data_IF_030400720826
#
_entry.id   IF_030400720826
#
_cell.length_a   1.000
_cell.length_b   1.000
_cell.length_c   1.000
_cell.angle_alpha   90.00
_cell.angle_beta   90.00
_cell.angle_gamma   90.00
#
_symmetry.space_group_name_H-M   'P 1'
#
loop_
_entity.id
_entity.type
_entity.pdbx_description
1 polymer ?
#
# COMPACT_ATOMS: atom_id res chain seq x y z
N UNK A 1 -10.43 28.11 9.91
CA UNK A 1 -9.28 28.01 8.62
C UNK A 1 -10.38 27.50 7.76
N UNK A 2 -10.31 28.06 6.66
CA UNK A 2 -10.39 27.88 5.47
C UNK A 2 -10.20 26.93 4.47
N UNK A 3 -10.89 25.55 3.83
CA UNK A 3 -9.87 24.64 3.35
C UNK A 3 -10.69 24.68 2.13
N UNK A 4 -10.06 25.43 0.85
CA UNK A 4 -10.69 25.49 -0.62
C UNK A 4 -11.03 23.57 -0.76
N UNK A 5 -12.04 23.76 -1.92
CA UNK A 5 -12.60 22.54 -2.82
C UNK A 5 -11.31 21.85 -3.38
N UNK A 6 -10.97 23.18 -3.81
CA UNK A 6 -9.11 22.54 -4.32
C UNK A 6 -8.29 21.43 -3.71
N UNK A 7 -8.05 22.39 -2.74
CA UNK A 7 -7.07 21.99 -1.86
C UNK A 7 -8.02 19.88 -0.71
N UNK A 8 -9.10 19.99 -1.01
CA UNK A 8 -9.86 19.14 -0.61
C UNK A 8 -9.84 17.88 -1.52
N UNK A 9 -10.09 18.23 -2.78
CA UNK A 9 -9.43 17.12 -3.85
C UNK A 9 -7.43 16.82 -3.66
N UNK A 10 -7.28 17.65 -3.84
CA UNK A 10 -5.95 17.21 -4.23
C UNK A 10 -5.23 16.05 -2.97
N UNK A 11 -5.50 16.84 -1.86
CA UNK A 11 -5.46 15.25 -0.78
C UNK A 11 -5.76 14.18 -0.85
N UNK A 12 -7.54 14.19 -1.18
CA UNK A 12 -7.82 13.07 -1.71
C UNK A 12 -7.51 12.30 -2.63
N UNK A 13 -7.31 12.92 -3.97
CA UNK A 13 -6.39 11.74 -4.60
C UNK A 13 -4.79 11.18 -3.64
N UNK A 14 -4.37 12.31 -3.07
CA UNK A 14 -2.53 11.69 -2.94
C UNK A 14 -3.03 10.90 -1.73
N UNK A 15 -3.90 11.06 -1.32
CA UNK A 15 -4.55 9.50 0.00
C UNK A 15 -5.23 8.72 -0.40
N UNK A 16 -5.71 8.37 -1.64
CA UNK A 16 -6.04 7.39 -2.25
C UNK A 16 -4.66 6.53 -3.11
N UNK A 17 -4.08 6.96 -3.94
CA UNK A 17 -2.54 6.79 -4.44
C UNK A 17 -2.26 6.33 -3.20
N UNK A 18 -1.64 6.93 -1.92
CA UNK A 18 -1.16 6.44 -1.15
C UNK A 18 -1.26 4.68 -0.38
N UNK A 19 -2.96 5.12 -0.29
CA UNK A 19 -3.32 3.96 -0.10
C UNK A 19 -3.32 2.90 -1.15
N UNK A 20 -3.52 2.71 -2.07
CA UNK A 20 -3.02 1.85 -3.40
C UNK A 20 -1.42 1.59 -3.82
N UNK A 21 -0.84 1.89 -3.17
CA UNK A 21 0.67 1.74 -3.72
C UNK A 21 1.88 1.72 -2.46
N UNK A 22 1.34 2.55 -1.24
CA UNK A 22 2.57 2.25 -0.68
C UNK A 22 2.01 0.90 0.76
N UNK A 23 2.35 0.43 1.19
CA UNK A 23 2.12 -0.63 2.16
C UNK A 23 2.75 0.44 3.55
N UNK A 24 2.23 0.53 4.92
CA UNK A 24 2.49 0.45 6.04
C UNK A 24 3.84 -0.39 6.39
N UNK A 25 4.59 0.50 7.37
CA UNK A 25 6.24 0.37 7.66
C UNK A 25 6.30 -1.48 8.46
N UNK A 26 5.22 -1.21 8.94
CA UNK A 26 4.92 -2.45 9.99
C UNK A 26 4.17 -4.01 9.30
N UNK A 27 3.71 -3.26 8.53
CA UNK A 27 3.14 -4.39 6.86
C UNK A 27 4.17 -4.85 6.70
N UNK A 28 5.24 -4.29 6.18
CA UNK A 28 6.32 -4.39 5.59
C UNK A 28 6.82 -5.69 6.06
N UNK A 29 7.43 -4.87 7.40
CA UNK A 29 8.40 -5.15 8.00
C UNK A 29 8.04 -6.92 8.68
N UNK A 30 6.93 -7.18 8.86
CA UNK A 30 6.03 -8.32 9.11
C UNK A 30 6.17 -9.12 8.23
N UNK A 31 6.11 -9.01 6.68
CA UNK A 31 5.99 -9.33 5.56
C UNK A 31 7.79 -10.55 5.27
N UNK A 32 8.21 -9.00 5.64
CA UNK A 32 10.03 -9.59 5.71
C UNK A 32 10.08 -10.22 6.59
N UNK A 33 9.76 -10.36 7.98
CA UNK A 33 10.20 -11.41 8.74
C UNK A 33 9.64 -12.27 8.56
N UNK A 34 8.24 -12.63 8.09
CA UNK A 34 7.55 -13.94 7.85
C UNK A 34 8.57 -14.54 6.71
N UNK A 35 8.96 -14.44 5.37
CA UNK A 35 10.23 -14.56 4.53
C UNK A 35 11.05 -15.26 5.21
N UNK A 36 11.79 -14.26 6.00
CA UNK A 36 12.90 -14.89 6.17
C UNK A 36 12.88 -16.37 7.01
N UNK A 37 11.83 -16.33 7.71
CA UNK A 37 11.30 -17.14 8.68
C UNK A 37 10.65 -18.24 8.37
N UNK A 38 10.26 -18.30 6.69
CA UNK A 38 9.20 -19.37 6.04
C UNK A 38 10.49 -20.48 6.02
N UNK A 39 10.15 -21.61 6.64
CA UNK A 39 10.67 -23.36 6.34
C UNK A 39 9.81 -23.49 5.05
N UNK A 40 8.54 -23.76 4.30
CA UNK A 40 8.26 -23.85 3.20
C UNK A 40 8.59 -22.92 1.93
N UNK A 41 8.89 -24.01 1.12
CA UNK A 41 9.74 -23.58 0.20
C UNK A 41 9.07 -22.82 -1.14
N UNK A 42 7.64 -23.26 -1.10
CA UNK A 42 6.43 -23.15 -1.21
C UNK A 42 5.95 -21.48 -1.08
N UNK A 43 5.70 -21.36 0.12
CA UNK A 43 5.45 -20.23 0.65
C UNK A 43 6.16 -19.43 0.96
N UNK A 44 7.69 -19.50 1.17
CA UNK A 44 8.72 -18.43 0.86
C UNK A 44 8.95 -18.02 -0.56
N UNK A 45 8.83 -18.62 -1.91
CA UNK A 45 8.18 -18.07 -2.99
C UNK A 45 7.15 -17.03 -2.80
N UNK A 46 6.16 -17.34 -2.50
CA UNK A 46 4.63 -16.41 -2.23
C UNK A 46 5.32 -14.92 -1.74
N UNK A 47 5.74 -15.23 -0.98
CA UNK A 47 6.05 -14.29 0.21
C UNK A 47 7.29 -13.08 -0.61
N UNK A 48 8.41 -14.01 -1.19
CA UNK A 48 9.22 -13.14 -2.02
C UNK A 48 8.66 -12.64 -3.16
N UNK A 49 7.41 -13.33 -3.82
CA UNK A 49 6.52 -12.20 -4.83
C UNK A 49 5.72 -11.07 -4.45
N UNK A 50 5.23 -11.55 -3.24
CA UNK A 50 4.81 -10.45 -2.67
C UNK A 50 5.53 -9.19 -2.50
N UNK A 51 6.69 -9.46 -1.30
CA UNK A 51 7.85 -8.44 -1.47
C UNK A 51 8.72 -7.58 -3.01
N UNK A 52 8.34 -8.64 -3.86
CA UNK A 52 8.92 -7.90 -5.37
C UNK A 52 7.91 -7.04 -5.48
N UNK A 53 6.62 -7.14 -5.67
CA UNK A 53 5.33 -6.69 -6.21
C UNK A 53 5.93 -5.32 -5.30
N UNK A 54 5.76 -5.21 -3.71
CA UNK A 54 5.63 -3.77 -2.97
C UNK A 54 6.38 -3.23 -3.81
N UNK A 55 7.49 -3.48 -4.34
CA UNK A 55 8.89 -2.90 -4.63
C UNK A 55 8.65 -2.39 -5.76
N UNK A 56 8.05 -2.93 -6.90
CA UNK A 56 7.39 -2.60 -8.36
C UNK A 56 6.21 -1.61 -8.35
N UNK A 57 5.81 -1.82 -7.05
CA UNK A 57 4.38 -0.98 -7.08
C UNK A 57 5.05 0.41 -7.15
N UNK A 58 5.58 0.46 -5.86
CA UNK A 58 6.52 1.83 -5.23
C UNK A 58 7.51 2.66 -6.25
N UNK A 59 8.18 1.90 -7.00
CA UNK A 59 8.97 2.34 -8.40
C UNK A 59 8.00 2.86 -9.29
N UNK A 60 7.31 2.05 -9.62
CA UNK A 60 6.22 2.48 -11.25
C UNK A 60 5.50 3.14 -10.19
N UNK A 61 5.00 3.50 -9.55
CA UNK A 61 3.81 4.50 -8.81
C UNK A 61 2.44 3.55 -9.67
N UNK A 62 2.18 2.62 -9.61
CA UNK A 62 1.27 1.55 -9.68
C UNK A 62 0.77 1.21 -8.64
N UNK A 63 -0.53 0.81 -8.32
CA UNK A 63 -2.02 -0.06 -7.41
C UNK A 63 -0.77 -1.38 -6.96
N UNK A 64 -0.69 -1.75 -5.80
CA UNK A 64 0.13 -3.08 -5.70
C UNK A 64 -1.03 -4.34 -6.02
N UNK A 65 -1.79 -3.91 -6.06
CA UNK A 65 -3.11 -4.57 -6.51
C UNK A 65 -4.10 -4.30 -7.73
N UNK A 66 -4.85 -5.20 -8.28
CA UNK A 66 -5.82 -4.40 -9.35
C UNK A 66 -6.84 -4.40 -8.88
N UNK A 67 -7.07 -4.93 -7.84
CA UNK A 67 -8.61 -4.65 -7.17
C UNK A 67 -8.14 -3.08 -6.21
N UNK A 68 -8.03 -1.81 -6.52
CA UNK A 68 -7.93 -1.01 -6.06
C UNK A 68 -8.84 -0.69 -4.10
N UNK A 69 -9.82 -1.70 -4.11
CA UNK A 69 -10.82 -1.85 -3.64
C UNK A 69 -11.79 -0.25 -3.58
N UNK A 70 -13.20 -0.44 -2.39
CA UNK A 70 -13.45 1.09 -2.04
C UNK A 70 -13.15 2.18 -1.53
N UNK A 71 -13.41 3.45 -2.46
CA UNK A 71 -13.12 4.57 -1.32
C UNK A 71 -13.94 4.46 -0.53
N UNK A 72 -12.88 5.12 0.53
CA UNK A 72 -13.69 5.22 2.08
C UNK A 72 -13.09 6.27 2.75
N UNK A 73 -13.38 7.10 3.34
CA UNK A 73 -13.13 8.54 3.85
C UNK A 73 -13.90 8.27 5.30
N UNK A 74 -12.66 8.39 6.89
CA UNK A 74 -12.86 8.70 7.64
C UNK A 74 -13.10 10.33 8.32
N UNK A 75 -13.84 11.34 8.60
CA UNK A 75 -13.85 12.52 8.49
C UNK A 75 -14.48 12.87 10.00
N UNK A 76 -13.53 13.60 10.84
CA UNK A 76 -13.95 14.14 12.34
C UNK A 76 -14.03 15.50 12.06
N UNK A 77 -15.11 16.02 12.76
CA UNK A 77 -15.32 17.66 13.08
C UNK A 77 -14.36 18.29 14.35
#
# INVERSE_FOLDING_TARGET
MRISQKILEEVGVELLRRAAIILPKDVREALKSAYENETSATAKIELKNMLDNIESAEKLGKPICQDTGIVSFYIKA
#
